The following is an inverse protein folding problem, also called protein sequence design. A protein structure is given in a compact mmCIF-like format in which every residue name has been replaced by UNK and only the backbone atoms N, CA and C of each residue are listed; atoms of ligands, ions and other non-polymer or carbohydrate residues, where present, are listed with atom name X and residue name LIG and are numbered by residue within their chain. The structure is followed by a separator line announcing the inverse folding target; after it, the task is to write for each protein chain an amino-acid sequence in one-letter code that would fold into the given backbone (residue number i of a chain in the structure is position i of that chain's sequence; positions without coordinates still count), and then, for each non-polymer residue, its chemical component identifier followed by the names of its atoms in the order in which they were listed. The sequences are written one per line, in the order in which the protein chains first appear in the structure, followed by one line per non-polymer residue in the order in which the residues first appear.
data_IF_048538905374
#
_entry.id   IF_048538905374
#
_cell.length_a   1.000
_cell.length_b   1.000
_cell.length_c   1.000
_cell.angle_alpha   90.00
_cell.angle_beta   90.00
_cell.angle_gamma   90.00
#
_symmetry.space_group_name_H-M   'P 1'
#
loop_
_entity.id
_entity.type
_entity.pdbx_description
1 polymer ?
#
# COMPACT_ATOMS: atom_id res chain seq x y z
N UNK A 1 1.61 -22.16 5.51
CA UNK A 1 2.02 -20.64 5.20
C UNK A 1 1.86 -20.11 4.71
N UNK A 2 1.19 -18.96 5.01
CA UNK A 2 0.60 -17.89 4.39
C UNK A 2 1.87 -16.75 3.44
N UNK A 3 1.57 -16.38 2.54
CA UNK A 3 2.91 -15.76 1.74
C UNK A 3 1.91 -14.46 1.90
N UNK A 4 2.58 -13.03 2.11
CA UNK A 4 2.41 -11.96 1.97
C UNK A 4 3.15 -10.72 1.06
N UNK A 5 3.35 -9.81 0.75
CA UNK A 5 3.39 -8.93 -0.26
C UNK A 5 3.30 -7.67 0.45
N UNK A 6 4.74 -6.75 0.63
CA UNK A 6 4.80 -5.47 0.93
C UNK A 6 5.38 -4.33 0.02
N UNK A 7 4.35 -3.66 -0.36
CA UNK A 7 4.85 -2.99 -1.58
C UNK A 7 5.16 -1.83 -1.02
N UNK A 8 5.99 -0.96 -1.21
CA UNK A 8 6.70 -0.12 -0.73
C UNK A 8 7.02 -0.30 0.70
N UNK A 9 7.38 -1.44 0.93
CA UNK A 9 7.53 -1.92 2.83
C UNK A 9 9.19 -1.89 3.12
N UNK A 10 9.82 -0.65 2.54
CA UNK A 10 11.46 -1.18 2.85
C UNK A 10 11.08 0.38 4.35
N UNK A 11 10.14 0.99 4.38
CA UNK A 11 10.91 2.32 5.68
C UNK A 11 9.40 1.40 6.87
N UNK A 12 9.46 2.39 7.98
CA UNK A 12 9.47 2.32 9.27
C UNK A 12 8.24 0.78 9.18
N UNK A 13 7.26 1.42 9.02
CA UNK A 13 5.83 0.87 9.09
C UNK A 13 5.54 -0.32 7.98
N UNK A 14 6.51 -0.86 7.08
CA UNK A 14 6.58 -1.66 6.25
C UNK A 14 7.32 -3.10 7.13
N UNK A 15 8.80 -2.56 7.53
CA UNK A 15 9.22 -3.41 8.41
C UNK A 15 9.25 -3.95 9.69
N UNK A 16 8.04 -3.07 10.31
CA UNK A 16 7.39 -3.91 11.64
C UNK A 16 6.38 -4.79 11.57
N UNK A 17 5.50 -4.35 10.30
CA UNK A 17 4.80 -5.42 9.70
C UNK A 17 5.38 -6.40 9.22
N UNK A 18 6.18 -6.67 8.41
CA UNK A 18 7.02 -7.71 7.64
C UNK A 18 7.24 -8.52 9.29
N UNK A 19 7.53 -7.72 10.04
CA UNK A 19 8.48 -8.12 11.54
C UNK A 19 7.08 -9.24 12.20
N UNK A 20 6.36 -8.61 12.52
CA UNK A 20 4.62 -9.13 12.90
C UNK A 20 4.74 -10.59 12.26
N UNK A 21 4.57 -9.82 10.74
CA UNK A 21 4.09 -11.20 10.03
C UNK A 21 4.59 -12.61 9.67
N UNK A 22 6.29 -11.98 10.12
CA UNK A 22 7.36 -13.68 10.09
C UNK A 22 6.74 -13.98 11.51
N UNK A 23 6.65 -13.71 12.79
CA UNK A 23 6.12 -14.27 14.02
C UNK A 23 5.11 -14.88 14.01
N UNK A 24 4.23 -14.41 13.28
CA UNK A 24 3.00 -15.20 12.64
C UNK A 24 2.99 -16.40 11.80
N UNK A 25 4.44 -16.62 11.79
CA UNK A 25 4.46 -17.81 10.58
C UNK A 25 4.48 -17.40 9.14
N UNK A 26 4.61 -16.57 8.45
CA UNK A 26 4.16 -16.01 7.30
C UNK A 26 5.59 -15.73 6.85
N UNK A 27 5.18 -15.88 4.98
CA UNK A 27 6.06 -15.61 4.65
C UNK A 27 6.16 -14.47 3.75
N UNK A 28 7.28 -13.71 3.93
CA UNK A 28 7.06 -11.90 3.43
C UNK A 28 8.22 -11.64 2.23
N UNK A 29 7.73 -10.96 1.26
CA UNK A 29 8.65 -10.56 0.12
C UNK A 29 8.29 -8.94 0.23
N UNK A 30 8.93 -8.39 0.15
CA UNK A 30 9.54 -6.87 0.28
C UNK A 30 9.48 -6.01 -1.21
N UNK A 31 9.06 -5.37 -1.56
CA UNK A 31 9.38 -4.63 -2.86
C UNK A 31 9.97 -3.38 -2.34
N UNK A 32 10.78 -2.34 -2.49
CA UNK A 32 11.05 -1.63 -1.53
C UNK A 32 12.97 -0.43 -2.83
N UNK A 33 12.75 0.34 -2.52
CA UNK A 33 13.78 1.37 -3.33
C UNK A 33 15.18 0.79 -1.90
N UNK A 34 15.34 0.73 -1.18
CA UNK A 34 16.04 0.65 -0.12
C UNK A 34 17.00 -0.48 -0.55
N UNK A 35 18.27 -0.57 -0.24
CA UNK A 35 18.60 -1.90 -0.25
C UNK A 35 18.89 -2.69 1.75
N UNK A 36 18.06 -3.75 1.61
CA UNK A 36 17.96 -4.22 2.84
C UNK A 36 18.40 -6.00 2.68
N UNK A 37 19.11 -6.42 3.84
CA UNK A 37 19.50 -7.79 4.15
C UNK A 37 18.51 -8.55 5.07
N UNK A 38 18.49 -10.09 5.14
CA UNK A 38 17.91 -10.33 6.63
C UNK A 38 18.95 -12.12 5.83
N UNK A 39 18.93 -12.62 7.16
CA UNK A 39 19.09 -14.19 7.56
C UNK A 39 18.31 -15.00 7.60
N UNK A 40 16.76 -14.21 8.06
CA UNK A 40 15.79 -14.46 7.70
C UNK A 40 15.13 -15.40 6.36
N UNK A 41 15.28 -16.96 6.36
CA UNK A 41 14.42 -18.19 5.31
C UNK A 41 12.87 -17.09 4.78
N UNK A 42 12.53 -16.75 5.24
CA UNK A 42 11.29 -16.35 4.84
C UNK A 42 10.87 -15.17 4.66
N UNK A 43 11.57 -14.24 5.00
CA UNK A 43 11.83 -12.90 4.15
C UNK A 43 12.86 -12.81 3.23
N UNK A 44 11.88 -12.34 2.22
CA UNK A 44 13.25 -11.44 1.08
C UNK A 44 12.43 -10.19 0.57
N UNK A 45 13.71 -9.30 0.33
CA UNK A 45 13.49 -7.92 -0.54
C UNK A 45 13.81 -8.18 -2.02
N UNK A 46 13.05 -7.19 -2.59
CA UNK A 46 12.85 -7.17 -4.02
C UNK A 46 13.22 -5.69 -4.09
N UNK A 47 14.68 -5.29 -4.68
CA UNK A 47 15.66 -3.91 -4.68
C UNK A 47 14.46 -3.60 -5.72
N UNK A 48 13.55 -2.47 -6.15
CA UNK A 48 13.17 -1.76 -7.41
C UNK A 48 12.05 -0.97 -7.51
N UNK A 49 11.68 -0.36 -8.29
CA UNK A 49 10.74 0.65 -8.30
C UNK A 49 9.46 0.17 -8.79
N UNK A 50 8.52 0.39 -8.56
CA UNK A 50 7.47 -0.03 -8.97
C UNK A 50 6.56 0.79 -9.80
N UNK A 51 6.63 0.60 -11.14
CA UNK A 51 5.47 1.45 -12.33
C UNK A 51 4.92 1.02 -12.58
N UNK A 52 3.68 1.08 -13.63
CA UNK A 52 2.96 0.56 -14.20
C UNK A 52 3.39 -0.43 -15.35
N UNK A 53 4.55 0.07 -15.51
CA UNK A 53 5.04 -1.49 -16.50
C UNK A 53 5.62 -2.53 -15.71
N UNK A 54 6.71 -1.98 -14.30
CA UNK A 54 7.13 -3.09 -13.87
C UNK A 54 6.20 -3.83 -12.70
N UNK A 55 4.81 -3.43 -12.17
CA UNK A 55 3.98 -4.23 -11.33
C UNK A 55 3.72 -5.68 -12.22
N UNK A 56 3.40 -5.50 -13.85
CA UNK A 56 2.68 -6.87 -14.09
C UNK A 56 3.79 -7.69 -14.26
N UNK A 57 4.64 -7.32 -14.66
CA UNK A 57 6.06 -8.14 -14.53
C UNK A 57 6.65 -8.75 -13.20
N UNK A 58 6.31 -8.25 -12.24
CA UNK A 58 6.89 -8.96 -11.16
C UNK A 58 5.80 -9.82 -10.38
N UNK A 59 4.61 -9.36 -10.36
CA UNK A 59 3.49 -10.40 -10.85
C UNK A 59 3.28 -11.32 -10.95
N UNK A 60 3.66 -11.48 -12.28
CA UNK A 60 3.68 -12.48 -13.23
C UNK A 60 3.93 -13.71 -12.46
N UNK A 61 2.84 -14.32 -12.71
CA UNK A 61 3.05 -16.30 -11.87
C UNK A 61 2.80 -16.22 -10.77
N UNK A 62 3.00 -15.19 -9.98
CA UNK A 62 3.00 -14.99 -8.59
C UNK A 62 1.59 -14.99 -7.76
N UNK A 63 0.89 -15.22 -6.58
CA UNK A 63 -0.03 -15.11 -6.38
C UNK A 63 -0.18 -15.06 -4.68
N UNK A 64 -0.54 -13.84 -3.63
CA UNK A 64 -0.18 -13.73 -1.82
C UNK A 64 -1.62 -13.95 -1.77
N UNK A 65 -1.32 -14.30 -0.55
CA UNK A 65 -3.06 -14.15 0.45
C UNK A 65 -3.05 -13.17 0.83
N UNK A 66 -2.24 -12.31 1.02
CA UNK A 66 -2.13 -11.00 0.91
C UNK A 66 -1.15 -9.94 0.68
N UNK A 67 -1.50 -8.70 0.32
CA UNK A 67 -0.70 -7.34 -0.28
C UNK A 67 -0.88 -6.49 0.48
N UNK A 68 0.27 -5.90 1.22
CA UNK A 68 -0.04 -4.19 1.68
C UNK A 68 0.59 -3.20 0.81
N UNK A 69 -0.25 -2.45 0.34
CA UNK A 69 0.45 -1.67 -0.30
C UNK A 69 0.73 -0.49 0.05
N UNK A 70 1.78 0.23 0.37
CA UNK A 70 2.09 1.58 1.10
C UNK A 70 2.78 2.28 0.07
N UNK A 71 2.49 2.09 -1.19
CA UNK A 71 2.85 3.44 -1.96
C UNK A 71 1.50 4.06 -1.92
N UNK A 72 2.34 5.60 -2.10
CA UNK A 72 1.91 7.25 -1.82
C UNK A 72 1.45 7.38 -3.41
N UNK A 73 0.28 7.54 -3.64
CA UNK A 73 -0.28 7.75 -5.26
C UNK A 73 -0.43 9.04 -5.37
N UNK A 74 -0.01 9.63 -6.47
CA UNK A 74 -0.10 11.35 -6.94
C UNK A 74 -1.25 11.75 -6.98
N UNK A 75 -2.09 11.03 -7.67
CA UNK A 75 -3.44 10.83 -8.04
C UNK A 75 -3.54 9.27 -8.21
N UNK A 76 -5.54 9.98 -7.68
CA UNK A 76 -5.97 8.27 -7.87
C UNK A 76 -6.26 7.76 -9.03
N UNK A 77 -5.95 8.58 -10.12
CA UNK A 77 -6.14 7.43 -11.22
C UNK A 77 -4.78 6.27 -11.47
N UNK A 78 -3.84 6.75 -10.51
CA UNK A 78 -2.62 6.04 -10.53
C UNK A 78 -3.28 4.52 -10.11
N UNK A 79 -4.05 4.69 -8.91
CA UNK A 79 -4.85 3.65 -8.26
C UNK A 79 -5.85 3.19 -8.40
N UNK A 80 -6.43 3.83 -9.32
CA UNK A 80 -7.84 2.76 -9.63
C UNK A 80 -7.07 2.11 -11.16
N UNK A 81 -5.85 2.57 -11.90
CA UNK A 81 -5.36 1.24 -13.13
C UNK A 81 -4.50 0.61 -12.21
N UNK A 82 -4.04 0.39 -11.19
CA UNK A 82 -2.79 -0.65 -10.24
C UNK A 82 -4.56 -1.83 -9.53
N UNK A 83 -5.06 -0.99 -9.20
CA UNK A 83 -6.13 -1.77 -8.32
C UNK A 83 -6.56 -3.43 -9.09
N UNK A 84 -6.83 -3.35 -10.20
CA UNK A 84 -7.24 -4.80 -10.54
C UNK A 84 -6.29 -5.60 -10.86
N UNK A 85 -4.82 -4.90 -10.86
CA UNK A 85 -3.56 -5.93 -10.83
C UNK A 85 -3.46 -6.43 -10.21
N UNK A 86 -3.70 -5.81 -8.88
CA UNK A 86 -2.96 -5.98 -7.53
C UNK A 86 -4.39 -6.97 -7.26
N UNK A 87 -5.31 -6.93 -7.20
CA UNK A 87 -6.67 -7.54 -6.56
C UNK A 87 -6.64 -9.10 -7.36
N UNK A 88 -5.79 -9.23 -9.08
CA UNK A 88 -5.98 -10.60 -9.28
C UNK A 88 -4.89 -11.61 -8.54
N UNK A 89 -4.06 -10.50 -8.17
CA UNK A 89 -2.88 -11.71 -7.86
C UNK A 89 -2.70 -11.57 -6.01
N UNK A 90 -4.06 -11.07 -5.16
CA UNK A 90 -4.52 -11.04 -3.66
C UNK A 90 -5.83 -11.83 -3.41
N UNK A 91 -5.93 -13.04 -2.36
CA UNK A 91 -6.54 -12.84 -1.52
C UNK A 91 -6.98 -11.79 -0.96
N UNK A 92 -6.41 -11.05 -0.35
CA UNK A 92 -6.63 -9.80 0.64
C UNK A 92 -5.93 -8.59 0.29
N UNK A 93 -6.54 -7.26 -0.55
CA UNK A 93 -5.44 -6.34 -0.75
C UNK A 93 -5.60 -5.42 1.02
N UNK A 94 -4.72 -5.03 1.18
CA UNK A 94 -4.65 -3.75 2.26
C UNK A 94 -3.59 -2.80 2.07
N UNK A 95 -4.57 -1.39 1.65
CA UNK A 95 -4.14 0.17 1.56
C UNK A 95 -3.54 0.96 2.28
N UNK A 96 -2.52 1.52 2.78
CA UNK A 96 -2.43 2.48 3.63
C UNK A 96 -2.74 3.77 3.25
N UNK A 97 -3.91 4.24 4.07
CA UNK A 97 -4.04 5.31 3.56
C UNK A 97 -3.77 6.75 4.20
N UNK A 98 -4.47 7.78 5.03
CA UNK A 98 -3.80 8.27 5.55
C UNK A 98 -5.16 9.50 6.36
N UNK A 99 -4.77 10.19 7.43
CA UNK A 99 -5.89 10.88 8.53
C UNK A 99 -6.18 11.98 7.44
N UNK A 100 -5.47 11.99 6.21
CA UNK A 100 -6.03 13.09 5.30
C UNK A 100 -7.19 13.36 4.74
N UNK A 101 -8.02 11.32 4.61
CA UNK A 101 -9.57 11.67 4.82
C UNK A 101 -9.65 12.50 4.87
N UNK A 102 -9.52 13.22 6.19
CA UNK A 102 -10.87 14.01 7.01
C UNK A 102 -10.41 15.04 6.77
N UNK A 103 -11.59 16.28 7.06
CA UNK A 103 -11.67 17.85 6.61
C UNK A 103 -10.64 18.19 8.26
N UNK A 104 -9.95 18.97 7.90
CA UNK A 104 -9.43 20.09 9.31
C UNK A 104 -10.52 20.66 9.45
N UNK A 105 -11.40 20.27 9.95
CA UNK A 105 -12.42 21.26 10.61
C UNK A 105 -12.91 21.22 12.40
N UNK A 106 -12.14 19.91 12.86
CA UNK A 106 -12.31 19.64 14.35
C UNK A 106 -10.88 18.89 14.95
N UNK A 107 -10.43 19.60 16.10
CA UNK A 107 -9.40 18.62 17.00
C UNK A 107 -9.89 18.00 18.02
N UNK A 108 -9.64 16.99 18.75
CA UNK A 108 -8.90 15.52 18.31
C UNK A 108 -9.83 15.24 16.69
N UNK A 109 -9.11 15.13 15.62
CA UNK A 109 -9.89 14.43 14.49
C UNK A 109 -10.20 12.82 14.95
N UNK A 110 -11.81 12.47 14.69
CA UNK A 110 -12.17 11.10 15.06
C UNK A 110 -12.47 10.57 14.17
N UNK A 111 -13.17 9.59 13.85
CA UNK A 111 -13.36 8.73 12.53
C UNK A 111 -15.09 9.06 12.26
N UNK A 112 -15.44 9.75 12.95
CA UNK A 112 -16.56 10.33 12.30
C UNK A 112 -16.61 11.84 12.32
N UNK A 113 -15.30 11.96 11.80
CA UNK A 113 -15.25 13.41 11.86
C UNK A 113 -15.40 13.76 10.01
N UNK A 114 -16.15 15.44 10.04
CA UNK A 114 -15.99 15.29 8.53
C UNK A 114 -14.70 14.79 7.59
N UNK A 115 -15.22 14.29 6.30
CA UNK A 115 -14.74 13.81 5.24
C UNK A 115 -13.99 15.09 4.09
N UNK A 116 -12.77 14.71 3.59
CA UNK A 116 -12.94 15.95 3.16
C UNK A 116 -13.35 15.87 1.45
N UNK A 117 -13.25 14.67 1.35
CA UNK A 117 -14.29 14.68 -0.06
C UNK A 117 -15.79 15.15 -0.30
N UNK A 118 -16.38 15.16 0.84
CA UNK A 118 -17.36 15.38 0.80
C UNK A 118 -17.39 17.02 1.73
N UNK A 119 -16.72 17.82 1.89
CA UNK A 119 -16.42 19.01 1.90
C UNK A 119 -16.10 19.77 0.78
N UNK A 120 -15.02 19.66 0.18
CA UNK A 120 -14.16 20.17 -0.91
C UNK A 120 -14.71 19.16 -2.22
N UNK A 121 -15.87 18.38 -2.47
CA UNK A 121 -16.66 18.28 -3.48
C UNK A 121 -16.77 18.96 -4.54
N UNK A 122 -17.32 20.28 -4.48
CA UNK A 122 -17.21 21.34 -5.47
C UNK A 122 -15.56 22.25 -6.41
N UNK A 123 -14.71 21.29 -5.38
CA UNK A 123 -13.79 21.71 -5.71
C UNK A 123 -12.70 20.92 -6.79
N UNK A 124 -12.61 21.37 -8.14
CA UNK A 124 -12.16 20.16 -9.78
C UNK A 124 -10.70 20.15 -8.85
N UNK A 125 -10.05 20.86 -8.69
CA UNK A 125 -8.26 20.26 -8.54
C UNK A 125 -8.52 19.55 -7.38
N UNK A 126 -9.25 19.31 -6.28
CA UNK A 126 -8.73 18.43 -5.36
C UNK A 126 -9.91 17.08 -6.19
N UNK A 127 -10.81 17.19 -6.65
CA UNK A 127 -11.41 16.11 -7.08
C UNK A 127 -10.47 15.00 -8.50
N UNK A 128 -9.78 16.06 -8.93
CA UNK A 128 -8.47 15.35 -9.54
C UNK A 128 -7.24 14.83 -9.51
N UNK A 129 -6.57 15.19 -8.15
CA UNK A 129 -5.43 15.12 -7.59
C UNK A 129 -5.38 14.19 -6.10
N UNK A 130 -6.72 14.35 -5.20
CA UNK A 130 -6.24 14.12 -3.61
C UNK A 130 -6.61 12.39 -3.73
N UNK A 131 -5.81 11.47 -3.35
CA UNK A 131 -5.75 10.19 -3.34
C UNK A 131 -6.25 9.54 -2.48
N UNK A 132 -6.36 10.47 -1.35
CA UNK A 132 -6.95 10.18 0.45
C UNK A 132 -8.18 10.12 0.76
N UNK A 133 -8.92 11.11 -0.25
CA UNK A 133 -10.17 11.81 0.23
C UNK A 133 -11.04 10.36 -0.66
#
# INVERSE_FOLDING_TARGET
MKHMLLIAGGGTLGLYAAKELLEQGCRVDIICLEEHTSDDPNLRFFVQRITEESLPEFLEGRHYDGIINFIHYKDHREFIRAYPLLMAHTEHLIFLSSYRVYADEQHPITEDAPQLIDVAKEDAVFQETETYA
#
